data_IF_986266243475
#
_entry.id   IF_986266243475
#
_cell.length_a   1.000
_cell.length_b   1.000
_cell.length_c   1.000
_cell.angle_alpha   90.00
_cell.angle_beta   90.00
_cell.angle_gamma   90.00
#
_symmetry.space_group_name_H-M   'P 1'
#
loop_
_entity.id
_entity.type
_entity.pdbx_description
1 polymer ?
#
# COMPACT_ATOMS: atom_id res chain seq x y z
N UNK A 1 9.68 -7.88 0.16
CA UNK A 1 8.21 -8.36 0.44
C UNK A 1 8.16 -9.71 1.07
N UNK A 2 6.80 -9.84 2.03
CA UNK A 2 6.96 -11.01 1.93
C UNK A 2 7.21 -12.12 0.63
N UNK A 3 7.84 -13.39 0.69
CA UNK A 3 8.30 -13.60 -0.25
C UNK A 3 7.05 -14.37 -1.82
N UNK A 4 6.02 -13.79 -1.65
CA UNK A 4 4.89 -14.43 -2.54
C UNK A 4 4.22 -12.96 -3.31
N UNK A 5 4.76 -12.22 -3.03
CA UNK A 5 4.22 -10.75 -3.02
C UNK A 5 4.27 -10.97 -4.59
N UNK A 6 2.99 -10.44 -5.27
CA UNK A 6 3.21 -9.73 -7.11
C UNK A 6 2.89 -8.24 -7.03
N UNK A 7 4.15 -7.83 -7.40
CA UNK A 7 3.60 -6.07 -8.25
C UNK A 7 3.28 -6.17 -9.25
N UNK A 8 2.33 -5.47 -9.33
CA UNK A 8 1.43 -4.72 -10.42
C UNK A 8 2.25 -3.16 -10.64
N UNK A 9 1.88 -2.73 -11.42
CA UNK A 9 2.14 -1.25 -11.81
C UNK A 9 1.01 -0.98 -12.68
N UNK A 10 0.57 0.54 -11.88
CA UNK A 10 -1.00 0.61 -12.80
C UNK A 10 -0.75 1.66 -13.88
N UNK A 11 -1.41 1.07 -15.17
CA UNK A 11 -0.62 1.69 -16.13
C UNK A 11 -1.75 2.94 -16.58
N UNK A 12 -2.92 2.96 -16.25
CA UNK A 12 -3.88 4.37 -16.54
C UNK A 12 -4.68 4.20 -15.01
N UNK A 13 -5.33 5.23 -14.92
CA UNK A 13 -6.56 5.64 -13.55
C UNK A 13 -7.19 4.53 -13.86
N UNK A 14 -7.43 3.44 -12.80
CA UNK A 14 -8.50 2.39 -12.31
C UNK A 14 -8.67 1.89 -11.44
N UNK A 15 -9.75 0.94 -11.15
CA UNK A 15 -10.44 0.94 -9.59
C UNK A 15 -8.80 -0.47 -9.14
N UNK A 16 -9.37 -0.94 -7.82
CA UNK A 16 -8.58 -1.76 -7.51
C UNK A 16 -8.84 -3.39 -7.73
N UNK A 17 -9.88 -3.45 -8.24
CA UNK A 17 -10.62 -4.86 -8.55
C UNK A 17 -10.93 -4.74 -10.01
N UNK A 18 -10.62 -3.35 -10.79
CA UNK A 18 -10.46 -3.31 -11.88
C UNK A 18 -8.55 -4.06 -12.43
N UNK A 19 -7.90 -3.43 -12.01
CA UNK A 19 -6.81 -3.66 -11.61
C UNK A 19 -6.15 -5.53 -11.45
N UNK A 20 -6.85 -6.23 -10.38
CA UNK A 20 -6.74 -7.18 -10.05
C UNK A 20 -7.55 -8.21 -11.13
N UNK A 21 -8.72 -8.23 -11.58
CA UNK A 21 -9.61 -8.85 -13.45
C UNK A 21 -7.65 -8.61 -14.33
N UNK A 22 -7.64 -7.69 -14.42
CA UNK A 22 -6.39 -7.33 -15.58
C UNK A 22 -5.70 -7.85 -15.26
N UNK A 23 -4.94 -7.92 -14.41
CA UNK A 23 -3.79 -9.21 -13.69
C UNK A 23 -4.12 -10.33 -13.68
N UNK A 24 -5.53 -11.20 -13.73
CA UNK A 24 -5.78 -12.38 -13.86
C UNK A 24 -6.05 -12.76 -12.79
N UNK A 25 -6.07 -11.82 -11.61
CA UNK A 25 -5.84 -12.18 -10.03
C UNK A 25 -8.06 -12.46 -9.77
N UNK A 26 -7.90 -12.89 -8.69
CA UNK A 26 -9.64 -12.42 -7.99
C UNK A 26 -9.76 -11.62 -6.83
N UNK A 27 -10.43 -10.57 -7.07
CA UNK A 27 -10.64 -9.84 -6.46
C UNK A 27 -11.14 -10.62 -5.07
N UNK A 28 -10.51 -10.19 -3.92
CA UNK A 28 -10.63 -10.62 -2.40
C UNK A 28 -10.90 -9.36 -1.75
N UNK A 29 -11.53 -8.78 -0.75
CA UNK A 29 -11.53 -7.75 0.28
C UNK A 29 -10.41 -7.84 1.38
N UNK A 30 -9.26 -7.07 1.04
CA UNK A 30 -8.29 -6.70 1.74
C UNK A 30 -7.35 -7.34 0.63
N UNK A 31 -6.91 -8.27 -0.33
CA UNK A 31 -6.03 -9.10 -1.20
C UNK A 31 -4.82 -8.29 -1.22
N UNK A 32 -4.92 -7.08 -1.27
CA UNK A 32 -3.11 -6.34 -1.52
C UNK A 32 -3.48 -4.65 -1.20
N UNK A 33 -1.98 -4.08 -1.69
CA UNK A 33 -1.93 -3.05 -0.78
C UNK A 33 -1.24 -1.96 -2.32
N UNK A 34 -1.88 -1.02 -1.98
CA UNK A 34 -1.21 0.16 -2.83
C UNK A 34 -0.37 1.09 -2.30
N UNK A 35 0.39 1.18 -3.10
CA UNK A 35 1.69 2.29 -2.72
C UNK A 35 1.38 3.94 -2.16
N UNK A 36 1.26 4.52 -1.00
CA UNK A 36 0.99 5.81 -0.84
C UNK A 36 1.26 6.50 -1.55
N UNK A 37 0.39 7.06 -2.69
CA UNK A 37 1.31 7.75 -3.39
C UNK A 37 0.58 9.56 -3.55
N UNK A 38 -0.58 9.82 -2.89
CA UNK A 38 -0.50 11.16 -2.45
C UNK A 38 -1.63 11.44 -0.73
N UNK A 39 -1.91 12.36 -0.38
CA UNK A 39 -2.64 12.76 1.07
C UNK A 39 -3.61 11.48 1.27
N UNK A 40 -3.80 10.97 2.31
CA UNK A 40 -4.65 10.31 2.46
C UNK A 40 -4.95 9.85 4.46
N UNK A 41 -5.88 10.22 4.59
CA UNK A 41 -6.61 10.13 5.58
C UNK A 41 -6.75 8.25 6.03
N UNK A 42 -5.68 7.77 6.95
CA UNK A 42 -5.24 6.36 7.56
C UNK A 42 -5.88 6.50 8.79
N UNK A 43 -7.03 5.10 9.24
CA UNK A 43 -7.64 4.87 10.31
C UNK A 43 -5.99 3.48 11.07
N UNK A 44 -6.50 4.14 12.02
CA UNK A 44 -5.40 3.97 13.29
C UNK A 44 -5.88 2.00 13.02
N UNK A 45 -6.56 1.00 12.82
CA UNK A 45 -6.55 -0.03 12.61
C UNK A 45 -6.18 -0.84 11.59
N UNK A 46 -5.60 0.66 10.37
CA UNK A 46 -5.56 -0.16 9.02
C UNK A 46 -4.20 -0.76 8.84
N UNK A 47 -4.11 -2.17 7.93
CA UNK A 47 -3.43 -3.04 7.67
C UNK A 47 -2.22 -2.15 7.28
N UNK A 48 -0.80 -1.80 6.64
CA UNK A 48 -0.08 -1.14 6.26
C UNK A 48 1.27 -2.16 6.41
N UNK A 49 1.83 -2.02 5.28
CA UNK A 49 2.56 -2.13 5.33
C UNK A 49 4.40 -1.38 4.47
N UNK A 50 5.39 -1.56 5.11
CA UNK A 50 6.72 -0.33 4.47
C UNK A 50 7.69 -1.18 4.12
N UNK A 51 8.46 -0.62 2.86
CA UNK A 51 9.42 -1.58 2.05
C UNK A 51 10.47 -0.68 1.97
N UNK A 52 11.77 -0.87 2.70
CA UNK A 52 13.03 -0.73 2.36
C UNK A 52 13.91 -0.47 1.03
N UNK A 53 14.00 0.45 0.14
CA UNK A 53 14.45 0.19 -1.19
C UNK A 53 15.68 0.02 -0.97
N UNK A 54 16.68 0.79 -0.25
CA UNK A 54 18.11 0.31 -0.39
C UNK A 54 18.28 -1.07 0.48
N UNK A 55 17.67 -1.52 1.70
CA UNK A 55 18.25 -2.77 2.47
C UNK A 55 17.20 -3.97 1.48
N UNK A 56 15.98 -3.60 1.02
CA UNK A 56 15.17 -4.92 0.65
C UNK A 56 14.15 -5.36 2.09
N UNK A 57 14.37 -4.42 3.04
CA UNK A 57 13.79 -4.74 4.18
C UNK A 57 12.32 -4.64 3.99
N UNK A 58 11.32 -5.69 4.72
CA UNK A 58 10.01 -4.94 4.51
C UNK A 58 9.06 -5.69 5.92
N UNK A 59 8.16 -4.69 6.46
CA UNK A 59 7.86 -4.51 7.65
C UNK A 59 6.61 -4.79 7.40
N UNK A 60 5.53 -5.74 8.03
CA UNK A 60 3.95 -5.67 7.71
C UNK A 60 3.30 -5.86 9.09
N UNK A 61 2.51 -5.14 9.04
CA UNK A 61 1.14 -4.74 10.34
C UNK A 61 1.16 -3.83 10.76
N UNK A 62 -0.06 -3.15 10.97
CA UNK A 62 -0.08 -1.87 11.48
C UNK A 62 0.58 -1.12 12.56
N UNK A 63 0.69 -1.82 13.67
CA UNK A 63 1.55 -1.45 14.64
C UNK A 63 3.00 -1.21 14.48
N UNK A 64 3.29 -2.56 13.93
CA UNK A 64 4.85 -2.36 13.47
C UNK A 64 5.31 -1.33 12.72
N UNK A 65 4.31 -1.77 11.45
CA UNK A 65 4.60 0.06 10.63
C UNK A 65 4.68 1.19 11.34
N UNK A 66 3.59 1.34 12.32
CA UNK A 66 3.80 2.70 13.13
C UNK A 66 4.44 3.01 13.87
N UNK A 67 4.94 1.90 14.44
CA UNK A 67 6.12 2.17 16.08
C UNK A 67 7.90 2.20 14.65
N UNK A 68 7.63 1.88 13.79
CA UNK A 68 8.85 1.68 13.07
C UNK A 68 9.31 3.27 12.56
N UNK A 69 7.71 3.79 12.03
CA UNK A 69 7.95 5.45 11.03
C UNK A 69 7.49 6.24 12.01
N UNK A 70 7.31 6.06 13.08
CA UNK A 70 6.88 6.81 14.48
C UNK A 70 5.25 7.83 13.94
N UNK A 71 4.46 6.82 13.71
CA UNK A 71 3.45 7.03 13.29
C UNK A 71 2.31 6.47 14.05
N UNK A 72 1.40 7.68 14.28
CA UNK A 72 0.56 7.52 15.90
C UNK A 72 -1.05 7.93 15.52
N UNK A 73 -1.63 6.64 15.74
CA UNK A 73 -3.37 7.13 15.82
C UNK A 73 -3.96 7.29 14.23
N UNK A 74 -5.46 7.80 14.41
CA UNK A 74 -5.90 8.42 12.75
C UNK A 74 -5.04 9.38 12.39
N UNK A 75 -4.76 9.35 11.08
CA UNK A 75 -3.75 10.55 10.65
C UNK A 75 -3.48 10.34 9.43
N UNK A 76 -3.60 11.82 8.75
CA UNK A 76 -3.33 12.16 7.54
C UNK A 76 -1.97 11.72 7.03
N UNK A 77 -1.54 10.91 6.29
CA UNK A 77 -0.25 10.39 5.32
C UNK A 77 -0.39 11.42 4.43
N UNK A 78 0.62 11.81 4.00
CA UNK A 78 1.46 11.71 2.69
C UNK A 78 2.47 11.58 2.20
N UNK A 79 3.04 11.20 0.94
CA UNK A 79 4.36 10.18 0.80
C UNK A 79 5.53 11.21 1.32
N UNK A 80 5.66 12.28 1.67
CA UNK A 80 6.51 12.95 2.01
C UNK A 80 7.00 12.90 3.84
N UNK A 81 5.76 12.75 4.26
CA UNK A 81 6.03 12.18 5.56
C UNK A 81 6.70 10.60 6.29
N UNK A 82 6.82 10.06 5.36
CA UNK A 82 7.65 8.68 5.36
C UNK A 82 9.27 9.18 4.72
N UNK A 83 9.77 8.54 5.90
CA UNK A 83 11.27 9.17 5.77
C UNK A 83 12.11 8.00 4.87
N UNK A 84 12.66 8.24 4.15
CA UNK A 84 14.07 7.85 2.75
C UNK A 84 14.31 6.74 3.82
N UNK A 85 14.81 5.86 3.22
CA UNK A 85 14.57 5.14 1.95
C UNK A 85 13.30 4.10 1.89
N UNK A 86 12.00 4.54 3.19
CA UNK A 86 10.68 3.79 2.98
C UNK A 86 9.95 3.96 2.08
N UNK A 87 9.20 3.39 1.83
CA UNK A 87 8.21 3.37 0.91
C UNK A 87 6.65 2.60 1.96
N UNK A 88 5.50 3.49 1.43
CA UNK A 88 4.61 2.86 2.50
C UNK A 88 3.86 2.60 1.53
N UNK A 89 2.94 1.13 1.79
CA UNK A 89 1.87 0.98 1.08
C UNK A 89 0.38 0.42 1.84
N UNK A 90 -0.75 0.98 1.82
CA UNK A 90 -1.61 0.81 2.33
C UNK A 90 -2.71 -0.28 2.06
N UNK A 91 -3.13 -1.38 2.62
CA UNK A 91 -4.20 -2.45 2.67
C UNK A 91 -5.75 -1.67 1.92
N UNK A 92 -5.93 -2.17 0.39
CA UNK A 92 -6.90 -2.13 0.20
C UNK A 92 -8.26 -2.63 0.64
N UNK A 93 -8.96 -2.33 1.10
CA UNK A 93 -10.57 -3.12 1.85
C UNK A 93 -11.47 -2.54 0.67
N UNK A 94 -11.12 -1.70 -0.34
CA UNK A 94 -12.44 -1.29 -1.43
C UNK A 94 -12.28 -1.68 -2.73
N UNK A 95 -13.16 -2.11 -3.38
CA UNK A 95 -12.91 -2.53 -4.48
C UNK A 95 -12.86 -1.21 -5.59
N UNK A 96 -13.55 -0.07 -5.07
CA UNK A 96 -13.44 0.70 -6.06
C UNK A 96 -12.57 2.08 -5.68
N UNK A 97 -11.53 1.59 -4.74
CA UNK A 97 -10.40 2.45 -4.76
C UNK A 97 -9.47 2.76 -5.89
N UNK A 98 -9.81 3.93 -6.38
CA UNK A 98 -9.36 4.61 -7.18
C UNK A 98 -7.70 4.54 -7.17
N UNK A 99 -7.15 4.12 -8.14
CA UNK A 99 -5.76 3.84 -8.54
C UNK A 99 -5.24 5.18 -8.92
N UNK A 100 -4.36 6.06 -8.93
CA UNK A 100 -3.35 6.36 -10.11
C UNK A 100 -2.79 5.91 -10.78
N UNK A 101 -2.60 6.30 -12.52
CA UNK A 101 -1.22 5.38 -12.86
C UNK A 101 0.04 5.61 -12.25
N UNK A 102 1.13 4.78 -12.48
CA UNK A 102 2.72 4.69 -12.09
C UNK A 102 2.11 4.36 -10.36
N UNK A 103 1.23 4.01 -9.69
CA UNK A 103 0.48 3.75 -8.49
C UNK A 103 1.74 1.91 -8.55
N UNK A 104 2.48 2.07 -7.43
CA UNK A 104 2.95 0.41 -6.98
C UNK A 104 1.80 -0.17 -6.68
N UNK A 105 1.66 -1.53 -6.92
CA UNK A 105 0.41 -2.61 -5.94
C UNK A 105 0.95 -3.49 -5.58
N UNK A 106 0.77 -4.23 -4.71
CA UNK A 106 1.29 -5.32 -3.89
C UNK A 106 -0.34 -6.64 -4.07
N UNK A 107 0.27 -7.62 -4.17
CA UNK A 107 -1.05 -8.65 -4.14
C UNK A 107 -0.33 -9.64 -4.05
#
# INVERSE_FOLDING_TARGET
MPDNWKLLKVSSKMTFEELCRTAGLPYVHGCGFYELSGAEMVPDKKVLVASNEESGEVISGGEEVRRRLGLEGKIMLNPRMIASPWTLYVNSTSANRCLKPNTTVAI
#
